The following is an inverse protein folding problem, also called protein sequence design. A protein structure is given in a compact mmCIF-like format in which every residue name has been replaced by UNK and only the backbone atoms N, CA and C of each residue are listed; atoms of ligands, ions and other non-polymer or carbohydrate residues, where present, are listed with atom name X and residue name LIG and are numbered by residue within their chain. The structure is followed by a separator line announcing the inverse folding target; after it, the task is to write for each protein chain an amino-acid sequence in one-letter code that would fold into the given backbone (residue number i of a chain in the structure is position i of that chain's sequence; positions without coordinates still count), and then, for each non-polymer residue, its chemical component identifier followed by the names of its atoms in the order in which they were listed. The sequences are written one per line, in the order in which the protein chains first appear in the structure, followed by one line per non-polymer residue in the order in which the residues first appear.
data_IF_733418497887
#
_entry.id   IF_733418497887
#
_cell.length_a   1.000
_cell.length_b   1.000
_cell.length_c   1.000
_cell.angle_alpha   90.00
_cell.angle_beta   90.00
_cell.angle_gamma   90.00
#
_symmetry.space_group_name_H-M   'P 1'
#
loop_
_entity.id
_entity.type
_entity.pdbx_description
1 polymer ?
#
# COMPACT_ATOMS: atom_id res chain seq x y z
N UNK A 1 11.42 -3.97 -9.46
CA UNK A 1 11.30 -2.30 -9.51
C UNK A 1 11.62 -1.49 -8.32
N UNK A 2 11.59 -0.52 -7.81
CA UNK A 2 11.64 0.37 -6.81
C UNK A 2 10.49 1.21 -6.52
N UNK A 3 10.10 0.85 -5.35
CA UNK A 3 8.91 1.35 -4.92
C UNK A 3 9.37 2.85 -3.88
N UNK A 4 8.82 3.64 -3.66
CA UNK A 4 9.20 4.82 -3.02
C UNK A 4 7.52 5.70 -2.09
N UNK A 5 7.35 5.01 -0.97
CA UNK A 5 6.07 5.40 -0.28
C UNK A 5 6.31 6.22 0.88
N UNK A 6 5.12 7.10 1.08
CA UNK A 6 4.85 7.56 2.25
C UNK A 6 3.38 7.20 2.64
N UNK A 7 2.37 7.84 4.12
CA UNK A 7 1.66 7.99 4.79
C UNK A 7 0.71 9.36 4.87
N UNK A 8 0.00 9.33 4.81
CA UNK A 8 -0.25 11.14 5.82
C UNK A 8 -1.61 10.25 6.29
N UNK A 9 -1.38 10.90 7.57
CA UNK A 9 -2.98 10.23 8.28
C UNK A 9 -4.02 10.87 8.61
N UNK A 10 -4.95 10.44 8.77
CA UNK A 10 -6.33 11.54 9.18
C UNK A 10 -6.33 12.36 8.16
N UNK A 11 -6.43 12.03 6.75
CA UNK A 11 -6.55 13.07 5.70
C UNK A 11 -8.60 13.02 5.22
N UNK A 12 -8.96 14.47 5.16
CA UNK A 12 -9.97 14.69 4.34
C UNK A 12 -9.98 14.10 3.70
N UNK A 13 -10.88 13.02 2.87
CA UNK A 13 -10.88 12.41 1.53
C UNK A 13 -11.28 12.99 0.58
N UNK A 14 -12.39 14.12 0.71
CA UNK A 14 -13.30 14.56 0.08
C UNK A 14 -12.35 15.73 -0.38
N UNK A 15 -11.39 16.76 0.50
CA UNK A 15 -10.88 17.84 -0.01
C UNK A 15 -9.60 17.43 -0.99
N UNK A 16 -9.05 15.89 -0.26
CA UNK A 16 -8.07 15.31 -1.36
C UNK A 16 -7.94 14.99 -2.28
N UNK A 17 -9.36 14.39 -3.00
CA UNK A 17 -10.09 13.78 -4.37
C UNK A 17 -10.26 15.12 -4.89
N UNK A 18 -10.58 15.99 -4.16
CA UNK A 18 -10.74 17.94 -5.36
C UNK A 18 -9.74 18.05 -5.84
N UNK A 19 -8.48 17.88 -4.51
CA UNK A 19 -7.56 18.56 -4.82
C UNK A 19 -6.99 17.77 -5.98
N UNK A 20 -6.82 16.58 -6.16
CA UNK A 20 -6.43 15.37 -7.40
C UNK A 20 -6.88 15.87 -8.21
N UNK A 21 -8.56 16.22 -8.24
CA UNK A 21 -8.84 16.32 -9.87
C UNK A 21 -8.34 17.51 -10.55
N UNK A 22 -8.17 18.46 -9.52
CA UNK A 22 -7.64 20.07 -9.79
C UNK A 22 -6.80 20.09 -10.65
N UNK A 23 -5.67 18.99 -9.67
CA UNK A 23 -4.37 18.58 -10.41
C UNK A 23 -4.04 17.88 -11.81
N UNK A 24 -5.23 17.60 -12.48
CA UNK A 24 -5.49 16.24 -13.37
C UNK A 24 -5.68 14.95 -13.39
N UNK A 25 -5.42 14.80 -11.77
CA UNK A 25 -5.01 12.82 -11.97
C UNK A 25 -6.10 12.12 -11.78
N UNK A 26 -6.00 11.39 -12.59
CA UNK A 26 -7.19 10.19 -13.40
C UNK A 26 -7.33 9.19 -12.25
N UNK A 27 -8.91 9.28 -12.04
CA UNK A 27 -9.19 8.08 -10.65
C UNK A 27 -9.10 6.93 -11.70
N UNK A 28 -8.82 5.59 -10.96
CA UNK A 28 -7.87 4.33 -11.97
C UNK A 28 -8.58 3.03 -11.11
N UNK A 29 -9.22 3.79 -9.42
CA UNK A 29 -10.01 2.56 -9.26
C UNK A 29 -10.56 2.53 -7.72
N UNK A 30 -11.23 2.26 -7.86
CA UNK A 30 -12.71 2.36 -6.35
C UNK A 30 -13.36 1.35 -5.93
N UNK A 31 -13.34 0.78 -4.84
CA UNK A 31 -13.88 -0.64 -4.10
C UNK A 31 -12.52 -0.80 -3.06
N UNK A 32 -13.41 -2.55 -2.73
CA UNK A 32 -12.35 -3.12 -1.78
C UNK A 32 -11.37 -3.78 -2.44
N UNK A 33 -10.29 -4.67 -1.44
CA UNK A 33 -8.87 -4.92 -1.68
C UNK A 33 -9.25 -5.68 -0.41
N UNK A 34 -8.48 -6.49 -1.02
CA UNK A 34 -7.95 -8.28 -0.02
C UNK A 34 -7.19 -8.59 -0.24
N UNK A 35 -5.83 -8.30 0.48
CA UNK A 35 -4.93 -8.63 0.84
C UNK A 35 -4.89 -9.69 1.54
N UNK A 36 -3.74 -10.92 1.53
CA UNK A 36 -3.30 -12.23 2.32
C UNK A 36 -1.83 -11.81 2.16
N UNK A 37 -1.68 -12.31 3.44
CA UNK A 37 0.31 -12.16 3.46
C UNK A 37 0.54 -13.83 3.81
N UNK A 38 1.99 -14.05 3.54
CA UNK A 38 2.39 -15.75 3.43
C UNK A 38 3.88 -15.33 3.83
N UNK A 39 4.08 -16.61 5.08
CA UNK A 39 5.04 -16.76 5.69
C UNK A 39 5.60 -17.93 5.69
N UNK A 40 7.08 -17.91 5.62
CA UNK A 40 7.10 -19.71 6.49
C UNK A 40 6.99 -19.76 7.37
N UNK A 41 6.90 -21.11 8.40
CA UNK A 41 7.15 -21.41 10.04
C UNK A 41 7.92 -20.25 10.51
N UNK A 42 7.91 -19.97 11.50
CA UNK A 42 8.92 -19.37 12.17
C UNK A 42 9.11 -17.72 11.53
N UNK A 43 8.32 -17.30 10.59
CA UNK A 43 8.25 -15.75 9.76
C UNK A 43 9.78 -15.53 9.48
N UNK A 44 10.30 -16.18 8.48
CA UNK A 44 11.58 -16.79 7.45
C UNK A 44 12.08 -15.08 6.65
N UNK A 45 10.59 -15.16 6.02
CA UNK A 45 10.71 -14.12 5.10
C UNK A 45 10.46 -12.51 5.48
N UNK A 46 9.75 -12.00 6.79
CA UNK A 46 9.52 -11.26 7.61
C UNK A 46 10.64 -10.70 8.25
N UNK A 47 11.61 -11.75 9.01
CA UNK A 47 12.38 -12.05 9.69
C UNK A 47 13.67 -11.52 8.64
N UNK A 48 13.93 -11.69 7.62
CA UNK A 48 14.69 -11.24 6.55
C UNK A 48 14.30 -9.83 5.58
N UNK A 49 13.28 -9.13 6.51
CA UNK A 49 12.78 -7.57 5.92
C UNK A 49 12.29 -7.94 4.59
N UNK A 50 11.43 -8.92 4.35
CA UNK A 50 10.81 -9.81 2.80
C UNK A 50 9.58 -9.78 3.35
N UNK A 51 8.48 -9.73 2.03
CA UNK A 51 6.98 -10.00 1.93
C UNK A 51 6.66 -10.59 0.95
N UNK A 52 5.78 -11.26 1.49
CA UNK A 52 5.03 -12.32 0.50
C UNK A 52 3.47 -12.24 0.74
N UNK A 53 2.76 -11.43 -0.75
CA UNK A 53 1.44 -10.88 -0.88
C UNK A 53 0.73 -11.40 -2.24
N UNK A 54 -0.64 -12.09 -1.23
CA UNK A 54 -1.25 -12.40 -2.81
C UNK A 54 -2.60 -11.27 -2.48
N UNK A 55 -3.01 -10.24 -3.66
CA UNK A 55 -3.49 -9.55 -3.28
C UNK A 55 -5.19 -9.45 -4.49
N UNK A 56 -6.36 -9.20 -4.00
CA UNK A 56 -7.24 -9.09 -4.34
C UNK A 56 -7.67 -7.72 -5.11
N UNK A 57 -8.04 -6.99 -6.05
CA UNK A 57 -8.68 -5.33 -6.34
C UNK A 57 -9.80 -6.04 -6.62
N UNK A 58 -10.98 -5.77 -6.95
CA UNK A 58 -11.50 -6.10 -7.81
C UNK A 58 -11.41 -7.21 -8.68
N UNK A 59 -11.67 -7.21 -10.06
CA UNK A 59 -11.24 -9.02 -10.55
C UNK A 59 -10.13 -8.95 -10.75
N UNK A 60 -9.33 -8.41 -10.27
CA UNK A 60 -7.73 -8.22 -10.79
C UNK A 60 -6.84 -8.81 -9.43
N UNK A 61 -6.08 -10.27 -9.86
CA UNK A 61 -5.00 -10.97 -8.79
C UNK A 61 -3.81 -10.61 -9.01
N UNK A 62 -3.07 -9.80 -7.78
CA UNK A 62 -1.39 -10.04 -8.15
C UNK A 62 -0.94 -10.61 -7.03
N UNK A 63 0.37 -11.22 -6.82
CA UNK A 63 1.04 -11.73 -6.29
C UNK A 63 2.28 -10.97 -6.32
N UNK A 64 3.06 -10.60 -5.00
CA UNK A 64 3.52 -9.30 -4.94
C UNK A 64 4.60 -9.66 -3.79
N UNK A 65 6.43 -10.25 -4.37
CA UNK A 65 7.19 -10.11 -3.42
C UNK A 65 8.07 -9.34 -3.41
N UNK A 66 8.18 -8.60 -1.91
CA UNK A 66 8.97 -7.05 -1.56
C UNK A 66 9.92 -7.47 -0.57
N UNK A 67 10.89 -6.61 -0.91
CA UNK A 67 12.56 -7.05 -0.23
C UNK A 67 12.85 -5.46 0.27
N UNK A 68 12.76 -5.32 1.47
CA UNK A 68 12.98 -3.80 2.22
C UNK A 68 14.81 -3.45 1.60
N UNK A 69 14.89 -2.30 0.98
CA UNK A 69 16.14 -1.70 0.82
C UNK A 69 16.34 -0.44 2.30
N UNK A 70 15.63 0.07 2.30
CA UNK A 70 15.40 1.32 3.16
C UNK A 70 13.74 2.12 4.25
N UNK A 71 14.42 2.74 4.91
CA UNK A 71 13.28 2.83 5.53
C UNK A 71 13.14 4.37 6.74
N UNK A 72 14.39 4.86 6.31
CA UNK A 72 14.66 5.85 7.37
C UNK A 72 14.12 7.56 6.74
N UNK A 73 13.89 7.71 5.03
CA UNK A 73 13.16 8.86 5.22
C UNK A 73 11.70 8.57 4.16
N UNK A 74 11.55 7.49 3.42
CA UNK A 74 10.57 7.05 2.86
C UNK A 74 10.93 5.41 3.05
N UNK A 75 9.69 4.85 2.79
CA UNK A 75 9.80 2.58 2.70
C UNK A 75 9.84 2.77 1.03
N UNK A 76 11.77 2.09 0.94
CA UNK A 76 11.64 1.50 -0.06
C UNK A 76 12.49 0.41 -0.15
N UNK A 77 11.62 -0.71 -1.33
CA UNK A 77 10.92 -1.90 -1.47
C UNK A 77 11.93 -1.94 -2.91
N UNK A 78 12.76 -2.90 -3.14
CA UNK A 78 12.91 -3.40 -4.52
C UNK A 78 11.53 -5.01 -4.30
N UNK A 79 10.43 -4.76 -5.19
CA UNK A 79 9.06 -5.52 -5.54
C UNK A 79 9.35 -6.41 -7.41
N UNK A 80 8.68 -7.52 -6.89
CA UNK A 80 8.50 -8.24 -8.15
C UNK A 80 7.16 -8.47 -7.67
N UNK A 81 6.68 -7.97 -8.95
CA UNK A 81 4.72 -8.32 -8.96
C UNK A 81 4.36 -9.03 -10.01
N UNK A 82 3.18 -9.80 -10.41
CA UNK A 82 2.68 -10.78 -11.27
C UNK A 82 1.29 -10.47 -11.30
N UNK A 83 0.84 -10.73 -12.51
CA UNK A 83 -1.46 -10.60 -12.42
C UNK A 83 -1.15 -12.57 -12.49
N UNK A 84 -2.38 -12.56 -12.05
CA UNK A 84 -2.89 -13.52 -12.05
C UNK A 84 -4.30 -13.85 -12.13
N UNK A 85 -4.94 -14.81 -12.49
CA UNK A 85 -6.14 -15.20 -13.07
C UNK A 85 -6.79 -15.95 -12.00
N UNK A 86 -6.17 -16.55 -10.98
CA UNK A 86 -6.87 -17.12 -9.79
C UNK A 86 -6.68 -16.71 -8.44
N UNK A 87 -7.83 -16.11 -7.09
CA UNK A 87 -7.08 -15.83 -6.17
C UNK A 87 -7.03 -17.11 -5.07
N UNK A 88 -8.12 -17.94 -5.79
CA UNK A 88 -8.27 -19.28 -4.43
C UNK A 88 -7.14 -20.39 -4.79
N UNK A 89 -7.03 -20.71 -5.89
CA UNK A 89 -5.88 -21.55 -6.85
C UNK A 89 -4.63 -21.12 -6.56
N UNK A 90 -4.49 -19.91 -6.63
CA UNK A 90 -2.73 -19.63 -6.04
C UNK A 90 -2.60 -19.53 -4.96
N UNK A 91 -3.38 -19.16 -3.84
CA UNK A 91 -4.11 -19.72 -2.10
C UNK A 91 -3.46 -20.79 -1.60
N UNK A 92 -4.13 -21.64 -2.47
CA UNK A 92 -3.97 -23.30 -2.30
C UNK A 92 -2.26 -23.66 -2.63
N UNK A 93 -2.01 -23.04 -3.87
CA UNK A 93 -0.72 -23.51 -3.90
C UNK A 93 0.53 -23.16 -3.43
N UNK A 94 0.34 -21.96 -2.78
CA UNK A 94 1.15 -20.98 -1.53
C UNK A 94 1.00 -22.06 -0.35
N UNK A 95 -0.02 -22.52 0.23
CA UNK A 95 -0.02 -23.38 1.50
C UNK A 95 0.13 -24.49 1.09
N UNK A 96 0.71 -25.73 -0.07
CA UNK A 96 1.12 -26.69 -0.47
C UNK A 96 2.69 -26.56 -0.55
N UNK A 97 3.19 -25.21 -0.82
CA UNK A 97 4.22 -25.21 -0.62
C UNK A 97 5.04 -24.69 0.62
N UNK A 98 3.87 -25.08 1.68
CA UNK A 98 4.94 -24.34 3.16
C UNK A 98 4.70 -23.30 3.17
N UNK A 99 3.77 -22.29 2.69
CA UNK A 99 3.71 -21.35 3.16
C UNK A 99 2.74 -20.85 4.02
N UNK A 100 2.44 -20.06 5.20
CA UNK A 100 1.34 -19.97 6.01
C UNK A 100 0.74 -18.48 5.84
N UNK A 101 -0.56 -18.14 5.53
CA UNK A 101 -1.04 -17.40 5.99
C UNK A 101 -1.33 -16.71 7.60
N UNK A 102 -0.71 -15.62 7.95
CA UNK A 102 -0.12 -15.21 8.87
C UNK A 102 -0.87 -13.45 8.99
N UNK A 103 -1.46 -13.34 8.07
CA UNK A 103 -2.04 -11.87 7.95
C UNK A 103 -3.33 -11.62 6.18
N UNK A 104 -4.45 -11.05 7.37
CA UNK A 104 -5.53 -10.78 5.99
C UNK A 104 -5.54 -9.27 6.74
N UNK A 105 -5.59 -8.75 5.43
CA UNK A 105 -6.07 -7.32 5.43
C UNK A 105 -7.32 -7.01 4.09
N UNK A 106 -8.56 -6.23 4.80
CA UNK A 106 -9.35 -6.05 3.76
C UNK A 106 -9.73 -4.47 4.09
N UNK A 107 -9.91 -3.57 3.13
CA UNK A 107 -10.25 -2.04 2.98
C UNK A 107 -10.60 -1.98 1.66
N UNK A 108 -11.32 -0.29 1.84
CA UNK A 108 -11.57 0.10 0.78
C UNK A 108 -10.61 1.40 0.44
N UNK A 109 -10.14 1.17 -0.92
CA UNK A 109 -9.57 1.94 -1.47
C UNK A 109 -10.02 2.90 -2.78
N UNK A 110 -9.50 4.16 -2.39
CA UNK A 110 -9.84 4.67 -3.84
C UNK A 110 -8.58 5.29 -4.53
N UNK A 111 -8.18 4.96 -5.72
CA UNK A 111 -6.98 5.43 -6.80
C UNK A 111 -7.22 6.23 -7.32
N UNK A 112 -5.71 6.73 -7.08
CA UNK A 112 -5.55 8.12 -8.55
C UNK A 112 -4.01 7.86 -8.58
N UNK A 113 -4.14 8.00 -10.56
CA UNK A 113 -2.46 8.18 -11.10
C UNK A 113 -2.64 9.74 -11.51
N UNK A 114 -1.01 10.27 -11.33
CA UNK A 114 -0.40 11.45 -12.53
C UNK A 114 0.50 11.52 -12.59
N UNK A 115 0.90 11.63 -13.79
CA UNK A 115 2.25 11.15 -14.43
C UNK A 115 3.08 9.90 -13.38
N UNK A 116 2.65 9.25 -13.39
CA UNK A 116 3.38 7.67 -12.67
C UNK A 116 3.81 8.13 -11.25
N UNK A 117 2.55 8.59 -10.52
CA UNK A 117 2.63 8.77 -9.29
C UNK A 117 1.35 8.10 -8.81
N UNK A 118 1.10 7.78 -7.90
CA UNK A 118 0.01 6.85 -7.14
C UNK A 118 -0.33 7.91 -5.89
N UNK A 119 -1.63 7.98 -5.98
CA UNK A 119 -2.37 8.24 -4.92
C UNK A 119 -3.36 7.59 -4.12
N UNK A 120 -4.01 6.72 -3.30
CA UNK A 120 -4.33 5.72 -2.54
C UNK A 120 -4.93 6.16 -1.23
N UNK A 121 -6.05 6.68 -1.45
CA UNK A 121 -7.06 6.87 -0.43
C UNK A 121 -7.63 5.47 0.31
N UNK A 122 -6.95 5.21 1.69
CA UNK A 122 -7.59 4.01 1.95
C UNK A 122 -8.20 4.62 3.33
N UNK A 123 -9.03 3.40 3.45
CA UNK A 123 -10.18 3.84 4.64
C UNK A 123 -10.59 2.41 5.00
N UNK A 124 -10.34 1.91 6.54
CA UNK A 124 -11.19 1.16 7.55
C UNK A 124 -12.30 1.19 7.52
N UNK A 125 -13.12 0.36 8.51
CA UNK A 125 -14.69 1.03 9.40
C UNK A 125 -13.97 1.82 10.56
N UNK A 126 -13.02 1.51 11.55
CA UNK A 126 -12.80 2.12 12.32
C UNK A 126 -11.52 3.04 12.07
N UNK A 127 -10.88 3.20 11.57
CA UNK A 127 -9.92 4.19 11.28
C UNK A 127 -10.02 5.02 10.25
N UNK A 128 -9.56 6.67 10.55
CA UNK A 128 -9.62 7.62 9.91
C UNK A 128 -8.76 7.74 8.29
N UNK A 129 -9.55 8.30 7.65
CA UNK A 129 -8.52 7.86 5.79
C UNK A 129 -7.24 8.30 6.28
N UNK A 130 -6.14 7.97 5.07
CA UNK A 130 -5.38 8.23 5.38
C UNK A 130 -4.92 7.79 3.93
N UNK A 131 -3.91 8.91 3.44
CA UNK A 131 -3.34 8.88 1.71
C UNK A 131 -2.30 8.41 1.82
N UNK A 132 -2.01 7.18 0.88
CA UNK A 132 -0.77 6.89 0.46
C UNK A 132 -0.07 7.47 -0.77
N UNK A 133 1.05 8.09 -0.66
CA UNK A 133 1.75 8.63 -1.90
C UNK A 133 2.94 7.60 -2.69
N UNK A 134 2.53 7.24 -3.67
CA UNK A 134 3.87 6.38 -4.41
C UNK A 134 3.83 7.16 -5.35
N UNK A 135 5.80 7.15 -5.30
CA UNK A 135 6.35 8.16 -6.46
C UNK A 135 7.68 7.61 -6.64
N UNK A 136 8.13 7.96 -8.25
CA UNK A 136 9.96 7.33 -8.29
C UNK A 136 11.09 8.14 -7.46
N UNK A 137 10.46 8.83 -6.82
CA UNK A 137 11.55 9.22 -5.54
C UNK A 137 11.15 9.95 -4.55
N UNK A 138 12.08 10.72 -3.73
CA UNK A 138 11.19 11.77 -2.48
C UNK A 138 10.74 13.10 -2.81
N UNK A 139 11.81 13.49 -3.69
CA UNK A 139 11.50 14.94 -4.43
C UNK A 139 10.06 15.06 -4.85
N UNK A 140 9.44 13.60 -5.38
CA UNK A 140 8.44 13.98 -6.07
C UNK A 140 7.42 13.93 -5.29
N UNK A 141 7.46 12.63 -4.26
CA UNK A 141 6.79 12.66 -2.90
C UNK A 141 6.68 14.19 -2.39
N UNK A 142 7.70 15.12 -2.27
CA UNK A 142 7.56 16.29 -1.34
C UNK A 142 6.81 17.23 -2.10
N UNK A 143 7.01 17.29 -3.53
CA UNK A 143 6.69 18.37 -4.46
C UNK A 143 4.81 17.82 -4.38
N UNK A 144 4.60 16.50 -4.55
CA UNK A 144 2.94 16.44 -4.27
C UNK A 144 2.50 16.44 -3.36
N UNK A 145 2.70 16.40 -1.86
CA UNK A 145 2.25 16.40 -1.08
C UNK A 145 1.88 17.90 -0.42
N UNK A 146 2.92 18.69 -1.09
CA UNK A 146 2.97 19.95 -1.07
C UNK A 146 1.88 20.87 -1.59
N UNK A 147 1.38 20.52 -2.93
CA UNK A 147 0.31 20.46 -4.06
C UNK A 147 -0.85 20.00 -3.28
N UNK A 148 -0.98 18.69 -2.74
CA UNK A 148 -2.22 18.64 -1.56
C UNK A 148 -1.98 19.07 -0.87
N UNK A 149 -1.35 20.26 -0.17
CA UNK A 149 -1.33 20.49 1.14
C UNK A 149 -0.93 20.12 2.03
N UNK A 150 0.09 19.30 2.31
CA UNK A 150 0.73 19.08 3.59
C UNK A 150 2.42 19.26 3.30
N UNK A 151 3.04 18.71 4.21
CA UNK A 151 4.17 19.46 4.62
C UNK A 151 4.98 17.59 4.86
N UNK A 152 6.26 17.80 4.71
CA UNK A 152 7.13 16.46 4.56
C UNK A 152 6.94 16.26 5.69
N UNK A 153 6.62 16.77 7.03
CA UNK A 153 6.42 16.29 8.18
C UNK A 153 5.15 15.57 8.70
N UNK A 154 4.31 15.95 7.79
CA UNK A 154 2.87 15.12 7.97
C UNK A 154 3.34 13.24 7.30
N UNK A 155 4.09 13.33 6.58
CA UNK A 155 4.43 11.77 6.04
C UNK A 155 5.27 10.96 7.01
N UNK A 156 4.57 10.04 6.98
CA UNK A 156 5.38 8.79 7.62
C UNK A 156 5.61 7.96 6.48
N UNK A 157 6.97 6.76 7.19
CA UNK A 157 7.48 5.92 6.09
C UNK A 157 6.70 4.81 6.95
N UNK A 158 5.43 4.27 7.13
CA UNK A 158 4.53 3.38 7.79
C UNK A 158 4.13 2.63 6.45
N UNK A 159 4.10 0.97 6.96
CA UNK A 159 3.69 0.09 6.32
C UNK A 159 1.93 0.32 6.29
N UNK A 160 1.07 -0.24 6.09
CA UNK A 160 -0.30 -0.50 6.60
C UNK A 160 0.12 -0.97 7.64
N UNK A 161 0.69 -2.09 8.65
CA UNK A 161 1.01 -2.56 9.97
C UNK A 161 0.87 -1.32 10.95
N UNK A 162 1.60 -0.51 10.37
CA UNK A 162 2.01 0.38 11.36
C UNK A 162 1.05 1.31 11.72
N UNK A 163 0.10 1.69 10.59
CA UNK A 163 -1.08 2.40 10.68
C UNK A 163 -1.88 1.36 11.66
N UNK A 164 -2.08 -0.09 11.25
CA UNK A 164 -3.14 -0.47 11.84
C UNK A 164 -2.71 -0.49 13.25
N UNK A 165 -1.16 -0.79 13.69
CA UNK A 165 -1.15 -0.81 15.20
C UNK A 165 -0.92 0.07 15.78
N UNK A 166 -0.98 1.74 14.89
CA UNK A 166 -1.39 2.71 15.74
C UNK A 166 -2.53 2.81 16.35
N UNK A 167 -3.36 2.54 15.71
CA UNK A 167 -5.09 2.41 15.87
C UNK A 167 -5.48 1.82 16.73
N UNK A 168 -5.05 0.80 17.11
CA UNK A 168 -5.07 -0.75 17.81
C UNK A 168 -4.70 -0.08 19.57
N UNK A 169 -3.69 0.71 19.45
CA UNK A 169 -3.16 1.53 20.76
C UNK A 169 -3.74 2.35 21.12
N UNK A 170 -4.79 3.43 20.24
CA UNK A 170 -5.08 4.52 20.62
C UNK A 170 -6.60 4.29 21.24
#
# INVERSE_FOLDING_TARGET
MKEVEVKILEVDKDEVIKKLKDLGAKKVFDGEIIAIYFDFEGQKLTKGGKLLRLRKRGEKVELTFKQMISREKAKIMEEYEVKLTDFDVIKKILNELGLKEFRKVIKHRVSYTLNNIHFELDTFPDIPAFLEIEAPSIEKIREFAHKLGFSIEDTKPWSVWDVLEYYEKK
#
